data_IF_543807279852
#
_entry.id   IF_543807279852
#
_cell.length_a   1.000
_cell.length_b   1.000
_cell.length_c   1.000
_cell.angle_alpha   90.00
_cell.angle_beta   90.00
_cell.angle_gamma   90.00
#
_symmetry.space_group_name_H-M   'P 1'
#
loop_
_entity.id
_entity.type
_entity.pdbx_description
1 polymer ?
#
# COMPACT_ATOMS: atom_id res chain seq x y z
N UNK A 1 -2.63 9.80 -2.56
CA UNK A 1 -1.61 10.04 -2.06
C UNK A 1 -0.29 11.18 -2.61
N UNK A 2 0.33 11.78 -1.79
CA UNK A 2 0.71 12.58 -2.86
C UNK A 2 1.92 12.35 -2.89
N UNK A 3 3.22 13.03 -4.07
CA UNK A 3 4.29 12.19 -3.91
C UNK A 3 5.05 12.44 -2.69
N UNK A 4 4.68 13.72 -1.55
CA UNK A 4 5.24 13.85 -1.12
C UNK A 4 5.09 13.07 0.74
N UNK A 5 3.69 13.05 0.45
CA UNK A 5 3.10 11.96 1.41
C UNK A 5 3.53 10.63 1.63
N UNK A 6 3.80 10.14 0.27
CA UNK A 6 4.43 8.54 -0.06
C UNK A 6 5.71 8.52 0.57
N UNK A 7 6.42 9.63 0.24
CA UNK A 7 8.00 9.75 1.22
C UNK A 7 7.68 9.54 2.30
N UNK A 8 7.11 10.38 3.05
CA UNK A 8 7.52 10.89 4.62
C UNK A 8 6.48 9.61 4.88
N UNK A 9 5.87 9.06 4.73
CA UNK A 9 5.36 7.34 4.57
C UNK A 9 6.38 6.59 4.83
N UNK A 10 6.82 5.97 3.78
CA UNK A 10 7.92 5.03 3.58
C UNK A 10 9.40 5.42 4.26
N UNK A 11 9.64 6.62 4.86
CA UNK A 11 10.80 7.23 5.54
C UNK A 11 10.54 6.98 6.73
N UNK A 12 9.32 7.08 7.03
CA UNK A 12 9.14 6.91 8.91
C UNK A 12 8.92 5.69 9.28
N UNK A 13 8.44 4.67 8.55
CA UNK A 13 8.72 3.43 8.83
C UNK A 13 9.84 2.76 8.94
N UNK A 14 10.71 3.08 7.81
CA UNK A 14 12.34 2.39 7.27
C UNK A 14 13.19 3.17 8.45
N UNK A 15 12.82 4.23 8.88
CA UNK A 15 13.52 4.62 10.43
C UNK A 15 13.12 4.10 11.35
N UNK A 16 11.94 3.43 11.84
CA UNK A 16 11.44 2.65 12.75
C UNK A 16 12.61 1.08 12.54
N UNK A 17 11.96 0.56 11.69
CA UNK A 17 11.61 -0.91 11.38
C UNK A 17 12.88 -1.29 10.03
N UNK A 18 13.13 -2.62 10.01
CA UNK A 18 13.61 -3.03 8.85
C UNK A 18 12.65 -3.91 7.91
N UNK A 19 12.17 -2.49 7.53
CA UNK A 19 11.39 -2.39 5.98
C UNK A 19 11.95 -2.28 4.70
N UNK A 20 11.08 -3.22 3.75
CA UNK A 20 11.77 -2.84 2.14
C UNK A 20 10.29 -2.62 1.53
N UNK A 21 10.30 -1.86 0.54
CA UNK A 21 9.36 -1.47 -0.13
C UNK A 21 9.18 -2.39 -1.54
N UNK A 22 8.00 -3.27 -2.18
CA UNK A 22 8.76 -4.00 -3.11
C UNK A 22 7.29 -3.48 -3.87
N UNK A 23 7.23 -4.02 -5.21
CA UNK A 23 5.99 -4.41 -6.13
C UNK A 23 5.34 -5.60 -5.43
N UNK A 24 3.94 -4.74 -5.14
CA UNK A 24 2.92 -5.70 -4.78
C UNK A 24 2.41 -6.97 -5.56
N UNK A 25 2.07 -6.15 -6.94
CA UNK A 25 1.44 -7.58 -7.77
C UNK A 25 2.09 -7.27 -9.61
N UNK A 26 1.16 -7.64 -9.97
CA UNK A 26 1.45 -7.77 -11.32
C UNK A 26 3.26 -7.88 -12.18
N UNK A 27 4.16 -8.37 -11.12
CA UNK A 27 5.67 -8.21 -11.53
C UNK A 27 5.79 -9.49 -12.85
N UNK A 28 6.78 -9.10 -13.30
CA UNK A 28 7.71 -10.20 -14.24
C UNK A 28 8.35 -11.27 -13.59
N UNK A 29 8.99 -10.37 -12.60
CA UNK A 29 10.09 -11.25 -11.84
C UNK A 29 9.18 -12.55 -10.52
N UNK A 30 9.46 -13.46 -10.65
CA UNK A 30 9.82 -14.79 -9.44
C UNK A 30 10.28 -13.59 -8.21
N UNK A 31 11.29 -12.81 -7.94
CA UNK A 31 12.11 -12.80 -7.26
C UNK A 31 11.97 -11.14 -6.67
N UNK A 32 11.93 -11.28 -5.66
CA UNK A 32 11.66 -9.90 -4.65
C UNK A 32 12.70 -8.72 -5.11
N UNK A 33 12.49 -7.60 -5.18
CA UNK A 33 12.88 -6.14 -6.28
C UNK A 33 12.97 -5.31 -5.03
N UNK A 34 13.70 -4.53 -4.07
CA UNK A 34 13.67 -3.19 -3.42
C UNK A 34 13.05 -2.27 -4.30
N UNK A 35 12.25 -1.35 -3.97
CA UNK A 35 12.24 -0.15 -4.88
C UNK A 35 12.35 1.16 -3.72
N UNK A 36 13.51 1.83 -4.01
CA UNK A 36 13.90 2.42 -3.26
C UNK A 36 13.22 4.08 -3.21
N UNK A 37 12.43 4.20 -4.31
CA UNK A 37 11.54 5.55 -4.80
C UNK A 37 10.54 5.58 -5.15
N UNK A 38 9.59 4.42 -4.20
CA UNK A 38 7.91 4.00 -4.73
C UNK A 38 7.61 5.89 -5.14
N UNK A 39 7.72 7.12 -4.55
CA UNK A 39 7.15 8.16 -4.76
C UNK A 39 7.93 9.01 -6.01
N UNK A 40 8.62 8.33 -6.65
CA UNK A 40 9.05 8.97 -7.93
C UNK A 40 8.15 7.92 -9.44
N UNK A 41 7.63 6.87 -8.90
CA UNK A 41 6.89 5.93 -9.96
C UNK A 41 5.92 5.42 -9.34
N UNK A 42 4.41 5.91 -10.30
CA UNK A 42 3.42 5.35 -9.29
C UNK A 42 3.41 3.72 -9.91
N UNK A 43 2.69 3.40 -8.71
CA UNK A 43 2.23 1.84 -8.97
C UNK A 43 1.73 1.30 -7.45
N UNK A 44 1.49 -0.13 -7.64
CA UNK A 44 1.18 -0.92 -6.36
C UNK A 44 2.36 -1.69 -5.58
N UNK A 45 2.68 -1.01 -4.34
CA UNK A 45 3.55 -1.40 -3.50
C UNK A 45 3.21 -2.55 -2.21
N UNK A 46 4.19 -3.03 -1.97
CA UNK A 46 3.71 -3.29 -0.64
C UNK A 46 5.21 -3.41 0.30
N UNK A 47 4.85 -2.87 1.65
CA UNK A 47 5.73 -2.75 2.70
C UNK A 47 6.21 -4.16 3.65
N UNK A 48 7.13 -4.81 2.95
CA UNK A 48 7.74 -5.87 3.91
C UNK A 48 8.70 -5.64 4.94
N UNK A 49 8.29 -6.17 6.39
CA UNK A 49 9.20 -6.08 7.87
C UNK A 49 9.28 -7.28 7.33
N UNK A 50 11.07 -7.31 7.44
CA UNK A 50 12.03 -8.60 7.78
C UNK A 50 11.81 -8.85 8.86
N UNK A 51 12.09 -8.39 10.28
CA UNK A 51 11.88 -8.98 11.12
C UNK A 51 10.85 -9.39 11.58
N UNK A 52 9.31 -9.62 11.10
CA UNK A 52 8.10 -10.24 11.42
C UNK A 52 8.16 -11.42 10.10
N UNK A 53 8.61 -11.26 8.75
CA UNK A 53 8.46 -12.13 7.81
C UNK A 53 10.29 -12.46 7.47
N UNK A 54 10.80 -12.95 7.83
CA UNK A 54 11.95 -13.11 7.14
C UNK A 54 12.31 -13.49 5.45
N UNK A 55 11.61 -13.93 5.22
CA UNK A 55 11.24 -14.21 3.74
C UNK A 55 10.28 -14.23 3.29
N UNK A 56 10.38 -13.19 1.86
CA UNK A 56 9.08 -13.41 1.60
C UNK A 56 9.12 -13.76 -0.37
N UNK A 57 7.89 -14.35 0.01
CA UNK A 57 8.12 -14.75 -2.00
C UNK A 57 6.80 -14.60 -2.60
N UNK A 58 7.26 -14.57 -4.19
CA UNK A 58 5.72 -14.86 -4.77
C UNK A 58 4.98 -15.71 -5.30
N UNK A 59 4.14 -15.96 -5.63
CA UNK A 59 3.04 -16.90 -6.49
C UNK A 59 3.30 -17.03 -7.78
N UNK A 60 3.26 -17.91 -8.87
CA UNK A 60 2.78 -17.54 -9.58
C UNK A 60 1.33 -17.83 -10.16
N UNK A 61 0.57 -16.48 -10.82
CA UNK A 61 -0.69 -16.39 -11.05
C UNK A 61 -0.70 -16.67 -12.62
N UNK A 62 -0.18 -17.31 -13.17
CA UNK A 62 -0.01 -17.35 -14.91
C UNK A 62 1.05 -16.68 -15.73
N UNK A 63 0.34 -15.73 -15.81
CA UNK A 63 1.50 -14.96 -16.63
C UNK A 63 2.62 -13.72 -15.68
N UNK A 64 2.03 -13.70 -14.60
CA UNK A 64 2.79 -12.81 -13.56
C UNK A 64 3.45 -13.86 -12.24
N UNK A 65 4.02 -13.06 -11.39
CA UNK A 65 4.23 -12.73 -10.43
C UNK A 65 3.61 -12.03 -8.92
N UNK A 66 3.07 -12.49 -8.16
CA UNK A 66 2.27 -11.44 -6.82
C UNK A 66 2.42 -12.05 -5.69
N UNK A 67 2.74 -11.22 -4.76
CA UNK A 67 2.65 -11.41 -3.11
C UNK A 67 1.43 -12.06 -2.88
N UNK A 68 1.64 -13.38 -1.82
CA UNK A 68 -0.04 -13.89 -1.21
C UNK A 68 -0.40 -12.81 -0.79
N UNK A 69 -2.07 -12.50 -0.53
CA UNK A 69 -2.87 -11.63 0.71
C UNK A 69 -3.13 -12.09 1.50
N UNK A 70 -2.57 -13.38 2.12
CA UNK A 70 -2.41 -13.83 3.82
C UNK A 70 -1.32 -13.71 4.08
N UNK A 71 -0.01 -12.69 3.49
CA UNK A 71 1.40 -12.57 3.86
C UNK A 71 0.86 -10.95 5.01
N UNK A 72 1.91 -10.93 5.62
CA UNK A 72 1.91 -9.82 6.45
C UNK A 72 2.60 -8.63 5.95
N UNK A 73 1.99 -8.24 5.49
CA UNK A 73 2.69 -7.39 4.42
C UNK A 73 1.71 -5.93 4.46
N UNK A 74 1.73 -5.07 4.35
CA UNK A 74 1.38 -3.70 3.92
C UNK A 74 1.21 -3.01 2.47
N UNK A 75 0.25 -3.39 2.23
CA UNK A 75 -0.38 -2.98 0.51
C UNK A 75 -0.58 -1.29 0.65
N UNK A 76 0.35 -0.43 -0.21
CA UNK A 76 0.17 0.83 -0.79
C UNK A 76 -0.02 1.16 -2.13
N UNK A 77 -0.53 2.57 -2.61
CA UNK A 77 -0.63 2.61 -4.07
C UNK A 77 -0.28 4.30 -3.78
N UNK A 78 0.28 4.45 -4.92
CA UNK A 78 1.22 5.87 -5.38
C UNK A 78 1.07 5.70 -6.44
N UNK A 79 0.29 7.01 -7.10
CA UNK A 79 -0.29 7.32 -8.43
C UNK A 79 -0.52 6.05 -9.04
N UNK A 80 -1.79 5.67 -9.39
CA UNK A 80 -2.01 4.01 -9.68
C UNK A 80 -2.19 4.33 -11.13
N UNK A 81 -1.19 4.02 -12.23
CA UNK A 81 -1.18 3.71 -13.37
C UNK A 81 -2.69 3.74 -14.39
N UNK A 82 -3.40 2.90 -13.88
CA UNK A 82 -4.26 2.41 -13.98
C UNK A 82 -5.56 2.89 -13.10
N UNK A 83 -7.10 3.47 -14.10
CA UNK A 83 -8.05 4.21 -12.92
C UNK A 83 -8.88 2.30 -12.89
N UNK A 84 -8.47 1.57 -11.95
CA UNK A 84 -9.24 0.56 -11.50
C UNK A 84 -10.90 0.60 -11.70
N UNK A 85 -11.39 -0.73 -11.74
CA UNK A 85 -13.00 -0.55 -11.55
C UNK A 85 -13.34 -1.30 -10.55
N UNK A 86 -14.02 -0.90 -9.90
CA UNK A 86 -14.66 -1.66 -9.09
C UNK A 86 -16.11 -1.63 -9.16
N UNK A 87 -17.08 -3.01 -9.08
CA UNK A 87 -17.88 -2.97 -9.80
C UNK A 87 -18.77 -2.48 -10.87
N UNK A 88 -17.81 -2.07 -12.05
CA UNK A 88 -18.06 -1.05 -13.35
C UNK A 88 -17.89 -0.01 -13.05
N UNK A 89 -17.64 1.13 -11.79
CA UNK A 89 -17.67 1.99 -11.36
C UNK A 89 -15.98 2.17 -11.31
N UNK A 90 -15.58 3.43 -11.68
CA UNK A 90 -14.37 4.22 -11.34
C UNK A 90 -14.23 4.10 -10.09
N UNK A 91 -13.13 2.78 -9.63
CA UNK A 91 -12.36 2.92 -8.43
C UNK A 91 -11.23 3.71 -8.06
N UNK A 92 -11.88 4.76 -6.56
CA UNK A 92 -10.33 5.29 -6.28
C UNK A 92 -9.63 4.65 -5.49
N UNK A 93 -8.52 4.48 -6.26
CA UNK A 93 -7.62 3.37 -5.54
C UNK A 93 -6.36 4.53 -4.70
N UNK A 94 -6.08 5.54 -5.74
CA UNK A 94 -4.87 6.60 -5.39
C UNK A 94 -4.85 6.34 -3.88
N UNK A 95 -3.92 5.99 -3.33
CA UNK A 95 -3.73 6.48 -2.10
C UNK A 95 -4.02 5.76 -0.91
N UNK A 96 -4.48 4.18 -1.41
CA UNK A 96 -4.82 3.43 -0.84
C UNK A 96 -4.08 2.64 -0.08
N UNK A 97 -3.69 3.08 1.47
CA UNK A 97 -2.74 1.81 2.45
C UNK A 97 -3.64 0.59 3.13
N UNK A 98 -3.51 -0.72 2.25
CA UNK A 98 -4.37 -1.76 2.85
C UNK A 98 -3.37 -3.13 3.82
N UNK A 99 -4.09 -3.37 4.46
CA UNK A 99 -3.36 -4.94 5.08
C UNK A 99 -4.21 -5.72 5.14
N UNK A 100 -4.12 -6.81 5.32
CA UNK A 100 -4.81 -8.03 5.51
C UNK A 100 -4.84 -8.71 6.82
N UNK A 101 -5.02 -8.26 7.74
CA UNK A 101 -5.32 -8.83 9.04
C UNK A 101 -5.61 -10.07 8.91
N UNK A 102 -6.28 -11.42 8.07
CA UNK A 102 -6.14 -12.21 7.87
C UNK A 102 -4.87 -13.26 8.58
N UNK A 103 -3.70 -12.85 8.89
CA UNK A 103 -2.56 -13.04 9.70
C UNK A 103 -2.51 -13.57 10.50
N UNK A 104 -2.36 -14.50 12.02
CA UNK A 104 -2.44 -14.26 13.04
C UNK A 104 -1.69 -13.80 13.57
N UNK A 105 -0.76 -13.06 13.14
CA UNK A 105 0.78 -12.50 13.87
C UNK A 105 0.45 -10.84 14.33
N UNK A 106 0.49 -11.22 15.81
CA UNK A 106 -0.09 -10.58 16.70
C UNK A 106 1.17 -9.59 16.39
N UNK A 107 2.34 -8.91 15.69
CA UNK A 107 3.43 -8.29 15.81
C UNK A 107 3.20 -7.71 14.28
N UNK A 108 2.42 -8.24 13.11
CA UNK A 108 1.84 -7.13 11.83
C UNK A 108 0.96 -6.26 12.34
N UNK A 109 -0.21 -6.51 13.61
CA UNK A 109 -0.87 -5.17 13.88
C UNK A 109 -0.02 -3.95 14.48
N UNK A 110 0.78 -4.47 14.83
CA UNK A 110 2.08 -3.01 15.76
C UNK A 110 2.93 -2.52 14.85
N UNK A 111 2.24 -2.97 13.35
CA UNK A 111 3.46 -2.18 12.11
C UNK A 111 2.77 -0.44 12.11
N UNK A 112 1.29 -0.48 11.85
CA UNK A 112 0.55 0.67 11.50
C UNK A 112 -0.21 1.61 13.07
N UNK A 113 0.08 1.18 14.14
CA UNK A 113 -0.81 1.83 15.28
C UNK A 113 -0.25 3.18 15.67
N UNK A 114 0.57 3.81 15.04
CA UNK A 114 1.26 4.90 14.96
C UNK A 114 1.44 5.92 13.75
N UNK A 115 0.85 5.58 12.73
CA UNK A 115 1.04 6.26 11.33
C UNK A 115 -0.05 7.89 11.57
N UNK A 116 0.68 8.73 11.83
CA UNK A 116 -0.12 10.09 11.81
C UNK A 116 -0.29 10.17 10.29
N UNK A 117 -1.22 10.39 9.99
CA UNK A 117 -1.46 10.94 8.42
C UNK A 117 -1.04 12.40 8.38
N UNK A 118 0.25 13.12 7.23
CA UNK A 118 0.13 14.01 7.16
C UNK A 118 -0.70 15.65 7.36
N UNK A 119 -1.01 15.87 8.33
CA UNK A 119 -1.86 17.09 8.46
C UNK A 119 -2.01 18.35 8.00
N UNK A 120 -1.48 18.08 6.40
CA UNK A 120 -1.31 19.40 5.79
C UNK A 120 -2.49 19.47 5.12
N UNK A 121 -2.60 20.59 4.58
CA UNK A 121 -3.69 21.39 4.68
C UNK A 121 -4.39 20.67 2.82
N UNK A 122 -3.14 20.04 2.06
CA UNK A 122 -3.46 19.24 1.02
C UNK A 122 -3.99 18.15 1.09
N UNK A 123 -3.29 17.15 2.39
CA UNK A 123 -3.98 16.26 3.11
C UNK A 123 -5.24 16.24 3.15
N UNK A 124 -5.30 16.79 4.15
CA UNK A 124 -6.73 17.75 4.23
C UNK A 124 -7.91 17.28 3.25
N UNK A 125 -7.47 18.40 2.51
CA UNK A 125 -8.30 19.04 1.17
C UNK A 125 -8.54 17.62 0.57
N UNK A 126 -7.35 16.71 -0.09
CA UNK A 126 -8.30 15.57 -0.68
C UNK A 126 -8.51 14.45 0.27
N UNK A 127 -8.20 14.21 1.72
CA UNK A 127 -9.16 13.22 2.50
C UNK A 127 -10.29 13.81 2.47
N UNK A 128 -10.95 15.36 2.29
CA UNK A 128 -12.23 15.49 2.77
C UNK A 128 -12.85 15.29 1.38
N UNK A 129 -12.22 15.51 -0.08
CA UNK A 129 -12.93 14.78 -1.15
C UNK A 129 -13.44 13.55 -0.76
N UNK A 130 -12.48 12.77 -0.53
CA UNK A 130 -12.41 11.44 -0.43
C UNK A 130 -13.76 10.87 0.65
N UNK A 131 -13.69 11.68 1.92
CA UNK A 131 -15.19 11.38 3.00
C UNK A 131 -16.31 11.93 2.52
N UNK A 132 -16.44 12.98 1.54
CA UNK A 132 -17.28 13.11 0.73
C UNK A 132 -18.22 11.47 0.10
N UNK A 133 -17.16 11.17 -0.83
CA UNK A 133 -17.80 10.47 -1.95
C UNK A 133 -18.23 8.77 -1.17
N UNK A 134 -17.75 9.06 0.41
CA UNK A 134 -17.90 7.46 0.84
C UNK A 134 -19.59 7.81 1.90
N UNK A 135 -19.97 9.05 2.14
CA UNK A 135 -21.47 9.53 2.33
C UNK A 135 -22.35 9.39 1.24
N UNK A 136 -22.15 9.51 0.47
CA UNK A 136 -23.08 9.42 -1.06
C UNK A 136 -23.30 8.29 -1.14
N UNK A 137 -22.70 7.57 -1.38
CA UNK A 137 -22.88 5.74 -1.09
C UNK A 137 -23.27 5.20 -0.34
N UNK A 138 -23.67 5.79 0.99
CA UNK A 138 -24.34 5.23 1.74
C UNK A 138 -25.74 5.72 2.17
N UNK A 139 -25.90 6.13 1.05
CA UNK A 139 -28.07 7.12 1.21
C UNK A 139 -28.29 6.40 -0.14
N UNK A 140 -28.01 5.80 -1.08
CA UNK A 140 -28.63 5.12 -2.05
C UNK A 140 -28.86 3.85 -1.72
#
# INVERSE_FOLDING_TARGET
MLSEDCRQFVLFLQERDPVIVTEWHSSELAEIQEVIRPWEKGGHYCLWNQAILPVLRRKATGKYFNIDFSEPVIEFTYESPVLESWNGQPALTQGRIWASFETENKAFDLLLPNFRPPLTDAWLAWASVQNQHRADLTLT
#
